data_IF_456200089372
#
_entry.id   IF_456200089372
#
_cell.length_a   1.000
_cell.length_b   1.000
_cell.length_c   1.000
_cell.angle_alpha   90.00
_cell.angle_beta   90.00
_cell.angle_gamma   90.00
#
_symmetry.space_group_name_H-M   'P 1'
#
loop_
_entity.id
_entity.type
_entity.pdbx_description
1 polymer ?
#
# COMPACT_ATOMS: atom_id res chain seq x y z
N UNK A 1 15.52 3.73 21.66
CA UNK A 1 15.54 5.45 21.72
C UNK A 1 17.50 5.43 22.72
N UNK A 2 18.29 4.24 22.39
CA UNK A 2 19.43 5.26 23.58
C UNK A 2 20.75 5.89 22.67
N UNK A 3 20.59 5.61 21.60
CA UNK A 3 22.02 6.49 20.82
C UNK A 3 21.43 7.43 20.86
N UNK A 4 20.55 8.65 21.00
CA UNK A 4 20.87 10.22 21.50
C UNK A 4 21.06 10.54 22.68
N UNK A 5 21.38 10.15 23.58
CA UNK A 5 21.77 10.12 24.88
C UNK A 5 23.25 9.73 25.21
N UNK A 6 23.85 9.20 23.89
CA UNK A 6 25.40 9.00 24.11
C UNK A 6 26.04 9.90 23.20
N UNK A 7 25.33 10.33 22.42
CA UNK A 7 26.06 11.65 21.39
C UNK A 7 26.20 12.68 22.13
N UNK A 8 25.26 12.88 22.73
CA UNK A 8 25.05 14.36 23.80
C UNK A 8 25.70 14.32 24.82
N UNK A 9 26.33 12.89 25.59
CA UNK A 9 27.30 12.69 26.65
C UNK A 9 28.48 12.89 26.22
N UNK A 10 29.15 12.46 24.88
CA UNK A 10 30.19 12.29 24.38
C UNK A 10 30.53 13.51 23.85
N UNK A 11 29.57 14.72 23.76
CA UNK A 11 29.81 15.67 22.91
C UNK A 11 29.93 16.88 23.97
N UNK A 12 29.32 16.24 25.39
CA UNK A 12 29.95 17.32 27.22
C UNK A 12 31.47 17.40 27.25
N UNK A 13 31.27 15.82 27.06
CA UNK A 13 33.04 15.67 27.77
C UNK A 13 33.98 15.71 27.29
N UNK A 14 34.07 16.06 25.64
CA UNK A 14 34.74 16.58 24.32
C UNK A 14 34.72 18.15 24.83
N UNK A 15 33.57 18.58 25.08
CA UNK A 15 33.84 20.29 25.11
C UNK A 15 34.43 20.38 26.34
N UNK A 16 34.11 19.68 27.61
CA UNK A 16 34.62 20.46 28.55
C UNK A 16 36.27 19.66 28.82
N UNK A 17 37.08 18.75 28.72
CA UNK A 17 38.71 18.61 28.02
C UNK A 17 39.26 19.85 27.26
N UNK A 18 38.38 20.42 26.51
CA UNK A 18 39.12 21.47 25.48
C UNK A 18 38.97 22.58 26.09
N UNK A 19 38.55 23.40 27.70
CA UNK A 19 38.93 24.42 27.93
C UNK A 19 40.15 24.26 29.01
N UNK A 20 41.03 22.63 29.28
CA UNK A 20 41.68 22.97 29.79
C UNK A 20 43.34 22.50 29.79
N UNK A 21 43.54 22.16 28.54
CA UNK A 21 44.89 21.51 28.25
C UNK A 21 45.25 22.16 26.75
N UNK A 22 45.55 23.27 26.87
CA UNK A 22 45.81 24.17 25.69
C UNK A 22 47.12 24.37 25.04
N UNK A 23 47.97 22.65 25.25
CA UNK A 23 49.57 23.08 24.84
C UNK A 23 50.02 21.55 23.79
N UNK A 24 48.96 20.56 23.79
CA UNK A 24 49.81 19.08 23.37
C UNK A 24 49.14 18.27 21.96
N UNK A 25 47.77 18.95 21.95
CA UNK A 25 46.33 18.69 21.12
C UNK A 25 46.34 18.65 19.76
N UNK A 26 46.85 20.19 19.69
CA UNK A 26 46.56 21.01 18.48
C UNK A 26 46.63 20.61 17.08
N UNK A 27 47.71 19.51 17.05
CA UNK A 27 47.38 18.89 15.66
C UNK A 27 47.07 17.60 15.28
N UNK A 28 46.53 17.12 16.41
CA UNK A 28 45.40 15.81 16.17
C UNK A 28 43.91 15.94 16.23
N UNK A 29 43.85 16.29 16.98
CA UNK A 29 42.30 16.85 16.99
C UNK A 29 41.81 17.87 15.83
N UNK A 30 42.23 18.52 15.36
CA UNK A 30 41.89 19.21 14.00
C UNK A 30 41.79 18.58 13.09
N UNK A 31 42.77 17.36 13.28
CA UNK A 31 42.70 16.29 12.09
C UNK A 31 41.20 15.75 11.78
N UNK A 32 40.71 15.08 12.99
CA UNK A 32 40.08 14.02 12.98
C UNK A 32 38.18 14.80 13.08
N UNK A 33 38.92 16.14 13.71
CA UNK A 33 37.23 17.27 13.37
C UNK A 33 37.37 17.34 12.26
N UNK A 34 38.08 17.79 11.09
CA UNK A 34 38.12 18.40 10.41
C UNK A 34 37.98 17.22 8.90
N UNK A 35 38.54 15.90 9.56
CA UNK A 35 37.78 14.84 8.43
C UNK A 35 36.44 14.33 8.66
N UNK A 36 35.81 14.31 9.91
CA UNK A 36 34.19 14.01 10.34
C UNK A 36 33.48 15.23 9.62
N UNK A 37 33.99 16.87 10.09
CA UNK A 37 33.22 17.61 9.34
C UNK A 37 33.10 17.46 7.83
N UNK A 38 33.84 17.49 7.22
CA UNK A 38 34.15 17.14 5.80
C UNK A 38 33.39 15.79 5.36
N UNK A 39 33.51 14.60 5.84
CA UNK A 39 32.69 13.69 5.60
C UNK A 39 31.22 13.52 6.00
N UNK A 40 30.47 14.62 6.79
CA UNK A 40 29.19 15.09 7.15
C UNK A 40 28.78 15.59 6.39
N UNK A 41 29.67 17.03 5.35
CA UNK A 41 29.26 17.76 4.56
C UNK A 41 29.23 17.18 3.43
N UNK A 42 30.43 16.19 2.85
CA UNK A 42 29.97 15.49 1.90
C UNK A 42 28.59 14.66 1.58
N UNK A 43 28.37 14.12 2.70
CA UNK A 43 27.15 13.21 2.46
C UNK A 43 25.66 13.90 2.40
N UNK A 44 25.62 15.46 2.67
CA UNK A 44 24.81 16.14 2.86
C UNK A 44 24.86 16.79 1.30
N UNK A 45 26.42 16.81 1.00
CA UNK A 45 25.84 17.30 -0.43
C UNK A 45 25.06 16.54 -1.56
N UNK A 46 26.03 15.09 -1.04
CA UNK A 46 25.32 13.91 -1.97
C UNK A 46 23.77 13.98 -2.50
N UNK A 47 23.28 14.27 -1.02
CA UNK A 47 21.75 13.79 -1.39
C UNK A 47 21.37 15.30 -1.62
N UNK A 48 21.03 16.05 -2.63
CA UNK A 48 20.27 16.97 -2.32
C UNK A 48 18.66 16.55 -3.66
N UNK A 49 17.89 17.93 -3.46
CA UNK A 49 16.38 17.23 -3.91
C UNK A 49 17.01 17.02 -5.34
N UNK A 50 17.75 17.01 -6.00
CA UNK A 50 17.85 16.58 -7.52
C UNK A 50 18.12 15.49 -7.64
N UNK A 51 19.23 14.87 -6.58
CA UNK A 51 19.98 13.70 -6.64
C UNK A 51 19.07 12.91 -6.30
N UNK A 52 18.33 13.23 -5.47
CA UNK A 52 16.74 12.22 -4.61
C UNK A 52 16.03 11.59 -6.46
N UNK A 53 15.68 13.07 -6.75
CA UNK A 53 14.82 12.85 -8.03
C UNK A 53 15.32 11.88 -9.32
N UNK A 54 16.63 12.39 -9.20
CA UNK A 54 17.70 11.72 -10.37
C UNK A 54 17.70 10.36 -10.82
N UNK A 55 17.80 9.45 -9.21
CA UNK A 55 18.28 8.60 -8.66
C UNK A 55 17.10 7.55 -8.76
N UNK A 56 15.87 7.94 -7.80
CA UNK A 56 14.54 7.49 -7.75
C UNK A 56 13.71 7.29 -9.15
N UNK A 57 14.15 8.41 -10.08
CA UNK A 57 13.62 7.92 -11.75
C UNK A 57 14.44 7.04 -12.47
N UNK A 58 15.31 7.16 -12.29
CA UNK A 58 16.53 5.86 -12.73
C UNK A 58 16.28 4.58 -12.59
N UNK A 59 16.62 4.38 -11.00
CA UNK A 59 15.12 3.27 -10.45
C UNK A 59 14.07 2.88 -10.90
N UNK A 60 13.10 4.06 -10.97
CA UNK A 60 11.85 3.38 -11.85
C UNK A 60 11.39 2.93 -13.04
N UNK A 61 12.65 3.36 -14.26
CA UNK A 61 12.51 3.28 -15.28
C UNK A 61 13.00 2.21 -15.66
N UNK A 62 14.75 1.93 -14.78
CA UNK A 62 15.60 1.15 -15.26
C UNK A 62 16.17 1.36 -16.56
N UNK A 63 16.15 2.95 -17.39
CA UNK A 63 16.67 3.21 -18.55
C UNK A 63 16.91 5.06 -18.29
N UNK A 64 18.26 4.75 -18.39
CA UNK A 64 18.64 6.35 -18.77
C UNK A 64 17.96 7.73 -19.71
N UNK A 65 17.47 6.66 -20.73
CA UNK A 65 16.83 7.93 -21.40
C UNK A 65 15.44 8.04 -21.35
N UNK A 66 14.78 7.16 -20.83
CA UNK A 66 13.15 6.81 -19.99
C UNK A 66 13.21 7.86 -18.70
N UNK A 67 14.23 7.71 -18.42
CA UNK A 67 14.19 8.78 -17.08
C UNK A 67 14.90 10.52 -17.07
N UNK A 68 15.44 10.21 -18.04
CA UNK A 68 15.80 11.99 -18.45
C UNK A 68 14.78 12.70 -19.00
N UNK A 69 14.30 11.53 -19.77
CA UNK A 69 12.68 12.30 -20.21
C UNK A 69 11.74 12.48 -19.35
N UNK A 70 11.24 11.93 -18.11
CA UNK A 70 10.75 12.49 -17.60
C UNK A 70 11.30 12.76 -16.22
N UNK A 71 12.34 13.35 -16.58
CA UNK A 71 12.77 14.48 -15.73
C UNK A 71 13.33 15.83 -16.36
N UNK A 72 12.72 15.64 -17.43
CA UNK A 72 12.65 16.75 -18.69
C UNK A 72 14.06 17.51 -18.63
N UNK A 73 15.17 16.78 -18.61
CA UNK A 73 16.55 16.98 -18.80
C UNK A 73 17.67 16.02 -19.66
N UNK A 74 18.44 16.33 -20.22
CA UNK A 74 19.25 15.51 -21.65
C UNK A 74 19.74 13.84 -20.55
N UNK A 75 20.06 13.25 -21.23
CA UNK A 75 20.60 11.86 -20.82
C UNK A 75 21.96 11.90 -20.29
N UNK A 76 22.63 13.18 -21.31
CA UNK A 76 24.60 13.09 -21.18
C UNK A 76 24.59 14.17 -19.22
N UNK A 77 23.24 14.58 -19.23
CA UNK A 77 23.05 15.49 -17.62
C UNK A 77 23.11 14.31 -16.61
N UNK A 78 22.13 13.47 -16.68
CA UNK A 78 21.60 12.47 -15.72
C UNK A 78 22.81 11.21 -15.66
N UNK A 79 23.52 10.80 -16.49
CA UNK A 79 24.39 10.08 -16.83
C UNK A 79 25.81 10.71 -15.96
N UNK A 80 25.86 11.89 -16.65
CA UNK A 80 27.48 12.85 -15.11
C UNK A 80 27.07 13.13 -14.02
N UNK A 81 25.66 12.68 -13.47
CA UNK A 81 25.08 13.71 -12.68
C UNK A 81 25.39 12.04 -11.92
N UNK A 82 24.51 11.02 -12.15
CA UNK A 82 25.05 9.41 -11.35
C UNK A 82 26.82 9.05 -11.12
N UNK A 83 27.72 9.33 -12.16
CA UNK A 83 28.62 9.46 -12.01
C UNK A 83 29.27 10.43 -10.64
N UNK A 84 29.08 11.49 -10.71
CA UNK A 84 29.30 12.19 -9.89
C UNK A 84 28.99 12.00 -8.54
N UNK A 85 27.55 11.72 -8.52
CA UNK A 85 27.41 10.93 -7.08
C UNK A 85 28.04 9.55 -6.77
N UNK A 86 28.20 8.89 -7.54
CA UNK A 86 29.16 7.55 -7.21
C UNK A 86 30.37 8.01 -6.69
N UNK A 87 31.16 8.96 -8.05
CA UNK A 87 32.47 9.43 -7.24
C UNK A 87 32.50 9.72 -5.67
N UNK A 88 31.00 10.89 -5.54
CA UNK A 88 31.22 11.31 -4.41
C UNK A 88 31.18 10.65 -3.11
N UNK A 89 30.07 9.35 -3.32
CA UNK A 89 30.23 8.22 -2.12
C UNK A 89 31.26 7.09 -2.19
N UNK A 90 32.30 7.18 -3.57
CA UNK A 90 32.87 6.29 -3.58
C UNK A 90 32.78 4.48 -3.82
N UNK A 91 31.27 4.45 -4.43
CA UNK A 91 30.61 3.31 -4.58
C UNK A 91 29.86 3.32 -5.87
N UNK A 92 29.46 2.06 -6.43
CA UNK A 92 28.60 2.20 -7.91
C UNK A 92 27.47 2.01 -6.91
N UNK A 93 26.31 2.61 -6.99
CA UNK A 93 24.90 2.49 -7.33
C UNK A 93 24.23 1.97 -8.38
N UNK A 94 24.28 1.75 -9.27
CA UNK A 94 23.94 1.14 -10.65
C UNK A 94 24.73 0.39 -11.21
N UNK A 95 24.63 -1.07 -11.69
CA UNK A 95 25.30 -1.70 -12.68
C UNK A 95 24.36 -1.74 -13.72
N UNK A 96 24.54 -2.29 -14.87
CA UNK A 96 24.01 -2.46 -16.07
C UNK A 96 23.90 -3.70 -16.51
N UNK A 97 22.61 -4.53 -16.45
CA UNK A 97 22.16 -5.31 -16.46
C UNK A 97 21.34 -5.69 -17.81
N UNK A 98 21.48 -6.75 -19.12
CA UNK A 98 20.79 -7.22 -19.86
C UNK A 98 19.78 -5.72 -20.43
N UNK A 99 21.40 -4.84 -20.17
CA UNK A 99 20.74 -3.58 -21.07
C UNK A 99 19.78 -2.10 -20.26
N UNK A 100 19.51 -3.02 -19.02
CA UNK A 100 18.59 -1.86 -17.94
C UNK A 100 19.58 -1.82 -16.71
N UNK A 101 19.26 -0.25 -15.95
CA UNK A 101 19.79 -0.20 -14.90
C UNK A 101 19.37 -0.78 -13.73
N UNK A 102 20.37 -1.38 -12.98
CA UNK A 102 19.72 -2.34 -11.75
C UNK A 102 20.77 -1.88 -10.40
N UNK A 103 20.01 -1.48 -9.15
CA UNK A 103 20.53 -0.82 -8.08
C UNK A 103 21.76 -1.85 -7.65
N UNK A 104 22.88 -1.71 -7.44
CA UNK A 104 23.57 -2.18 -6.56
C UNK A 104 22.85 -2.38 -5.02
N UNK A 105 23.84 -3.00 -4.37
CA UNK A 105 23.47 -3.25 -2.60
C UNK A 105 23.57 -1.75 -2.01
N UNK A 106 24.62 -0.80 -2.59
CA UNK A 106 24.30 0.86 -2.19
C UNK A 106 23.54 1.24 -2.66
N UNK A 107 23.25 1.50 -3.68
CA UNK A 107 22.20 1.72 -4.34
C UNK A 107 20.47 1.40 -3.76
N UNK A 108 20.34 0.13 -3.52
CA UNK A 108 19.18 0.05 -2.96
C UNK A 108 18.82 0.47 -1.53
N UNK A 109 20.54 0.92 -0.55
CA UNK A 109 20.10 1.68 0.59
C UNK A 109 20.16 3.13 0.04
N UNK A 110 20.44 3.45 -1.19
CA UNK A 110 20.42 4.78 -1.36
C UNK A 110 19.09 5.29 -2.05
N UNK A 111 18.37 4.36 -2.44
CA UNK A 111 17.40 4.39 -2.78
C UNK A 111 15.81 4.67 -1.50
N UNK A 112 15.86 3.59 -0.75
CA UNK A 112 15.76 3.38 0.29
C UNK A 112 15.41 4.85 1.07
N UNK A 113 16.88 5.58 1.38
CA UNK A 113 16.76 6.68 1.98
C UNK A 113 16.18 8.14 1.14
N UNK A 114 16.54 8.03 0.01
CA UNK A 114 15.70 8.73 -0.82
C UNK A 114 14.18 8.81 -1.07
N UNK A 115 14.00 8.21 -0.98
CA UNK A 115 12.54 8.01 -0.99
C UNK A 115 12.02 8.69 0.54
N UNK A 116 12.75 7.94 1.56
CA UNK A 116 12.49 8.64 2.96
C UNK A 116 12.57 9.71 2.58
N UNK A 117 13.21 10.65 2.37
CA UNK A 117 13.82 12.36 2.57
C UNK A 117 13.21 13.09 1.88
N UNK A 118 12.51 12.29 0.33
CA UNK A 118 11.74 13.03 -0.39
C UNK A 118 10.25 13.00 0.17
N UNK A 119 9.89 12.34 1.08
CA UNK A 119 8.45 11.91 1.62
C UNK A 119 8.71 12.89 3.16
N UNK A 120 9.73 12.96 3.74
CA UNK A 120 9.59 13.58 5.15
C UNK A 120 9.78 15.34 4.23
N UNK A 121 10.26 15.55 3.07
CA UNK A 121 10.22 16.93 2.96
C UNK A 121 8.56 17.50 2.02
N UNK A 122 8.23 16.21 1.38
CA UNK A 122 6.92 16.60 1.18
C UNK A 122 5.61 17.04 2.42
N UNK A 123 5.68 15.90 3.62
CA UNK A 123 5.54 16.03 4.73
C UNK A 123 6.03 17.39 5.33
N UNK A 124 7.03 17.93 5.09
CA UNK A 124 7.23 19.50 5.90
C UNK A 124 6.68 20.09 5.18
N UNK A 125 6.82 20.42 4.09
CA UNK A 125 6.11 21.53 3.26
C UNK A 125 4.54 21.59 3.53
N UNK A 126 3.89 20.54 3.71
CA UNK A 126 2.70 20.09 3.67
C UNK A 126 2.29 20.61 5.17
N UNK A 127 3.37 20.06 6.06
CA UNK A 127 2.95 20.84 7.93
C UNK A 127 2.83 22.68 7.96
N UNK A 128 4.11 23.09 6.91
CA UNK A 128 4.50 24.46 7.44
C UNK A 128 3.09 24.97 6.30
N UNK A 129 2.65 24.60 5.23
CA UNK A 129 1.31 24.90 4.67
C UNK A 129 0.03 25.38 5.17
N UNK A 130 0.26 24.02 6.46
CA UNK A 130 -1.10 24.04 7.32
C UNK A 130 -1.71 24.94 8.23
N UNK A 131 -0.07 25.97 8.37
CA UNK A 131 -0.01 26.93 9.95
C UNK A 131 -0.53 28.07 9.01
N UNK A 132 -0.75 28.12 7.51
CA UNK A 132 -1.21 29.08 6.75
C UNK A 132 -2.48 29.05 5.97
N UNK A 133 -3.11 27.81 5.45
CA UNK A 133 -3.79 27.60 4.53
C UNK A 133 -4.86 26.41 5.31
N UNK A 134 -6.11 26.62 4.44
CA UNK A 134 -7.46 25.61 4.88
C UNK A 134 -6.68 24.16 5.02
N UNK A 135 -7.33 23.21 6.11
CA UNK A 135 -6.65 22.04 5.85
C UNK A 135 -6.44 20.95 4.85
N UNK A 136 -5.77 20.84 4.51
CA UNK A 136 -5.99 19.21 3.38
C UNK A 136 -5.54 18.19 3.94
N UNK A 137 -6.72 17.26 3.34
CA UNK A 137 -7.12 16.12 3.80
C UNK A 137 -6.50 14.96 2.62
N UNK A 138 -5.34 14.17 2.69
CA UNK A 138 -4.89 13.56 1.68
C UNK A 138 -5.65 11.85 1.91
N UNK A 139 -6.01 11.95 0.93
CA UNK A 139 -7.22 10.50 1.21
C UNK A 139 -6.68 9.28 0.21
N UNK A 140 -5.97 8.54 1.15
CA UNK A 140 -5.90 7.49 -0.19
C UNK A 140 -6.59 6.16 -0.01
N UNK A 141 -6.69 5.91 -1.41
CA UNK A 141 -7.15 4.18 -1.34
C UNK A 141 -6.85 3.62 -2.61
N UNK A 142 -7.04 1.93 -2.46
CA UNK A 142 -6.95 0.90 -3.37
C UNK A 142 -8.08 0.62 -4.07
N UNK A 143 -9.41 1.07 -3.14
CA UNK A 143 -10.65 0.75 -3.62
C UNK A 143 -11.35 1.81 -5.07
N UNK A 144 -11.76 0.88 -6.17
CA UNK A 144 -12.93 1.93 -7.32
C UNK A 144 -14.05 2.03 -6.27
N UNK A 145 -15.02 1.35 -5.66
CA UNK A 145 -15.67 1.05 -4.74
C UNK A 145 -15.63 2.69 -3.71
N UNK A 146 -15.18 2.54 -2.91
CA UNK A 146 -14.35 3.79 -2.21
C UNK A 146 -14.35 4.93 -3.17
N UNK A 147 -13.84 5.21 -4.20
CA UNK A 147 -13.56 6.62 -4.65
C UNK A 147 -15.21 6.99 -5.17
N UNK A 148 -16.22 5.69 -5.71
CA UNK A 148 -17.44 6.54 -6.09
C UNK A 148 -18.06 6.76 -4.67
N UNK A 149 -18.06 6.32 -3.50
CA UNK A 149 -18.58 6.91 -2.01
C UNK A 149 -18.02 8.16 -1.74
N UNK A 150 -16.90 8.33 -1.79
CA UNK A 150 -16.06 9.59 -1.61
C UNK A 150 -16.51 10.80 -2.43
N UNK A 151 -16.94 10.66 -4.12
CA UNK A 151 -17.67 11.20 -4.93
C UNK A 151 -19.26 11.86 -4.58
N UNK A 152 -19.78 11.01 -3.72
CA UNK A 152 -21.07 11.21 -2.95
C UNK A 152 -21.06 11.98 -1.86
N UNK A 153 -20.19 12.10 -0.99
CA UNK A 153 -19.76 12.62 0.43
C UNK A 153 -19.06 13.96 0.36
N UNK A 154 -18.20 14.27 -0.58
CA UNK A 154 -17.36 15.23 -0.70
C UNK A 154 -18.15 17.13 -0.90
N UNK A 155 -19.26 16.22 -1.52
CA UNK A 155 -19.97 17.61 -2.00
C UNK A 155 -20.55 18.39 -0.43
N UNK A 156 -21.07 17.59 0.22
CA UNK A 156 -21.82 17.90 1.56
C UNK A 156 -20.69 18.27 2.55
N UNK A 157 -19.73 17.27 2.98
CA UNK A 157 -18.25 17.86 3.57
C UNK A 157 -17.89 18.86 3.22
N UNK A 158 -17.90 19.43 1.84
CA UNK A 158 -17.01 20.45 1.66
C UNK A 158 -18.03 21.96 2.38
N UNK A 159 -19.81 22.11 2.34
CA UNK A 159 -20.82 22.66 2.41
C UNK A 159 -20.87 22.89 4.12
N UNK A 160 -20.36 21.71 4.78
CA UNK A 160 -20.26 21.63 6.31
C UNK A 160 -18.77 22.05 6.97
N UNK A 161 -17.87 21.91 6.01
CA UNK A 161 -16.29 22.39 6.48
C UNK A 161 -15.57 22.70 4.98
N UNK A 162 -15.85 24.08 5.11
CA UNK A 162 -15.67 25.13 3.55
C UNK A 162 -13.86 24.99 3.51
N UNK A 163 -13.33 25.12 4.92
CA UNK A 163 -12.13 25.28 4.87
C UNK A 163 -11.79 23.91 4.76
N UNK A 164 -11.56 22.94 4.72
CA UNK A 164 -11.36 21.50 4.38
C UNK A 164 -11.15 21.05 2.72
N UNK A 165 -9.99 20.87 2.48
CA UNK A 165 -10.08 20.50 0.43
C UNK A 165 -9.36 19.35 1.23
N UNK A 166 -9.94 18.38 0.31
CA UNK A 166 -9.63 16.52 -0.10
C UNK A 166 -9.00 16.68 -0.88
N UNK A 167 -8.02 15.59 -0.96
CA UNK A 167 -7.41 15.01 -2.24
C UNK A 167 -7.59 13.91 -2.17
N UNK A 168 -8.27 13.27 -3.55
CA UNK A 168 -8.03 11.56 -3.35
C UNK A 168 -7.04 11.55 -4.26
N UNK A 169 -5.77 10.23 -3.33
CA UNK A 169 -4.93 9.59 -4.32
C UNK A 169 -5.23 8.00 -4.06
N UNK A 170 -5.82 7.35 -5.59
CA UNK A 170 -5.69 5.87 -5.69
C UNK A 170 -4.27 5.61 -5.67
N UNK A 171 -4.00 4.59 -4.50
CA UNK A 171 -2.79 3.69 -4.44
C UNK A 171 -2.92 2.70 -5.06
N UNK A 172 -1.36 1.96 -6.01
CA UNK A 172 -1.18 1.17 -6.47
C UNK A 172 -1.57 -0.64 -5.81
N UNK A 173 -1.20 -0.16 -4.43
CA UNK A 173 -1.43 -1.35 -3.79
C UNK A 173 -1.49 -1.22 -2.15
N UNK A 174 -1.37 -1.84 -1.31
CA UNK A 174 -1.92 -1.83 0.19
C UNK A 174 -0.51 -1.19 0.69
N UNK A 175 0.69 -2.06 0.18
CA UNK A 175 2.06 -1.85 1.04
C UNK A 175 2.50 -0.15 1.00
N UNK A 176 1.71 0.32 -0.17
CA UNK A 176 1.92 1.98 -0.50
C UNK A 176 1.09 2.60 0.23
N UNK A 177 -0.06 2.28 0.07
CA UNK A 177 -0.88 2.89 0.90
C UNK A 177 -0.75 2.72 2.63
N UNK A 178 -0.45 1.75 3.08
CA UNK A 178 0.12 1.46 4.38
C UNK A 178 1.25 2.95 4.69
N UNK A 179 2.27 2.29 3.58
CA UNK A 179 3.70 3.23 4.08
C UNK A 179 3.47 4.42 3.83
N UNK A 180 2.17 5.11 3.24
CA UNK A 180 1.86 6.51 2.75
C UNK A 180 1.54 6.74 3.96
N UNK A 181 0.47 6.49 4.50
CA UNK A 181 0.00 6.92 6.20
C UNK A 181 0.84 7.00 7.05
N UNK A 182 1.66 5.92 7.40
CA UNK A 182 2.91 5.76 8.41
C UNK A 182 3.61 6.80 8.43
N UNK A 183 3.89 7.52 6.87
CA UNK A 183 5.26 8.64 6.98
C UNK A 183 4.49 9.85 6.39
N UNK A 184 2.95 9.86 7.02
CA UNK A 184 2.16 10.81 6.90
C UNK A 184 1.86 11.54 5.88
N UNK A 185 2.23 11.24 4.24
CA UNK A 185 2.08 11.75 3.04
C UNK A 185 0.53 11.53 2.77
N UNK A 186 -0.19 10.43 3.33
CA UNK A 186 -1.86 10.57 3.44
C UNK A 186 -2.44 10.62 4.61
N UNK A 187 -3.26 11.20 5.37
CA UNK A 187 -4.05 11.29 6.36
C UNK A 187 -5.24 10.61 6.95
N UNK A 188 -5.40 9.93 5.81
CA UNK A 188 -6.14 8.70 6.00
C UNK A 188 -6.28 7.71 4.53
N UNK A 189 -6.67 6.53 5.16
CA UNK A 189 -6.18 5.24 3.72
C UNK A 189 -7.67 4.75 3.93
N UNK A 190 -8.40 4.16 2.54
CA UNK A 190 -9.37 3.39 2.49
C UNK A 190 -9.39 2.09 2.27
N UNK A 191 -9.18 0.72 2.77
CA UNK A 191 -8.72 -0.37 2.08
C UNK A 191 -10.02 -1.40 2.52
N UNK A 192 -9.45 -2.45 1.89
CA UNK A 192 -9.28 -3.69 2.70
C UNK A 192 -8.83 -4.86 3.57
N UNK A 193 -9.68 -5.03 4.54
CA UNK A 193 -8.16 -6.07 5.68
C UNK A 193 -9.39 -7.29 5.92
N UNK A 194 -8.37 -8.51 5.85
CA UNK A 194 -8.92 -9.95 6.37
C UNK A 194 -9.46 -10.11 7.63
N UNK A 195 -9.32 -9.07 8.61
CA UNK A 195 -9.55 -8.45 10.18
C UNK A 195 -9.83 -7.41 10.24
N UNK A 196 -10.07 -6.81 11.21
CA UNK A 196 -10.11 -5.48 12.00
C UNK A 196 -8.99 -5.08 12.58
N UNK A 197 -8.20 -6.26 12.95
CA UNK A 197 -6.93 -5.60 14.23
C UNK A 197 -5.63 -6.13 13.47
N UNK A 198 -5.97 -5.98 12.01
CA UNK A 198 -4.77 -6.00 11.41
C UNK A 198 -3.72 -5.10 11.30
N UNK A 199 -3.92 -3.69 11.49
CA UNK A 199 -3.37 -2.65 11.80
C UNK A 199 -3.05 -2.35 12.33
N UNK A 200 -2.30 -1.45 13.35
CA UNK A 200 -1.61 -0.59 14.35
C UNK A 200 -2.72 0.91 14.24
N UNK A 201 -2.98 1.51 13.57
CA UNK A 201 -3.38 2.54 13.69
C UNK A 201 -4.75 2.61 13.85
N UNK A 202 -5.66 3.97 14.23
CA UNK A 202 -6.57 4.11 14.27
C UNK A 202 -7.48 3.92 13.30
N UNK A 203 -8.44 2.74 13.64
CA UNK A 203 -9.00 2.71 12.54
C UNK A 203 -10.81 2.81 12.41
N UNK A 204 -11.45 3.06 11.58
CA UNK A 204 -13.31 3.04 11.86
C UNK A 204 -13.45 1.89 10.57
N UNK A 205 -14.37 0.96 11.47
CA UNK A 205 -14.89 0.06 10.59
C UNK A 205 -15.81 0.60 10.10
N UNK A 206 -15.65 0.51 8.02
CA UNK A 206 -17.26 0.17 7.57
C UNK A 206 -17.88 -0.39 7.49
N UNK A 207 -17.74 -1.85 6.82
CA UNK A 207 -18.75 -3.02 6.45
C UNK A 207 -17.77 -4.24 6.37
N UNK A 208 -18.43 -5.34 7.08
CA UNK A 208 -17.45 -6.98 6.55
C UNK A 208 -18.48 -7.33 5.74
N UNK A 209 -17.91 -7.98 4.65
CA UNK A 209 -18.36 -8.10 3.19
C UNK A 209 -17.69 -9.28 2.95
N UNK A 210 -18.85 -10.61 2.53
CA UNK A 210 -19.01 -11.70 2.78
C UNK A 210 -17.91 -12.44 1.07
N UNK A 211 -17.07 -13.46 1.37
CA UNK A 211 -16.75 -13.65 0.20
C UNK A 211 -16.97 -14.81 -0.31
N UNK A 212 -17.67 -14.85 -1.29
CA UNK A 212 -18.38 -16.49 -1.83
C UNK A 212 -17.67 -17.10 -2.72
N UNK A 213 -18.08 -18.45 -2.84
CA UNK A 213 -17.21 -19.46 -3.75
C UNK A 213 -18.13 -19.77 -4.77
N UNK A 214 -17.43 -19.61 -6.07
CA UNK A 214 -18.29 -19.58 -7.45
C UNK A 214 -17.60 -20.29 -8.35
N UNK A 215 -18.45 -21.22 -9.48
CA UNK A 215 -18.33 -22.20 -9.98
C UNK A 215 -19.58 -21.70 -11.34
N UNK A 216 -18.84 -22.62 -12.31
CA UNK A 216 -19.96 -22.50 -13.59
C UNK A 216 -20.97 -23.63 -12.90
N UNK A 217 -22.41 -23.41 -13.41
CA UNK A 217 -23.37 -24.56 -13.33
C UNK A 217 -23.32 -25.32 -14.06
N UNK A 218 -22.63 -25.55 -15.14
CA UNK A 218 -22.63 -26.77 -15.84
C UNK A 218 -21.76 -27.72 -15.50
N UNK A 219 -20.84 -27.13 -14.25
CA UNK A 219 -20.15 -28.63 -13.82
C UNK A 219 -21.06 -29.57 -13.14
N UNK A 220 -20.79 -31.01 -12.93
CA UNK A 220 -21.43 -32.00 -12.42
C UNK A 220 -21.67 -31.57 -11.33
N UNK A 221 -21.25 -31.23 -10.55
CA UNK A 221 -20.93 -30.87 -9.11
C UNK A 221 -22.08 -29.88 -9.16
N UNK A 222 -22.19 -28.55 -9.78
CA UNK A 222 -22.89 -27.89 -9.67
C UNK A 222 -24.01 -28.28 -10.09
N UNK A 223 -24.21 -28.96 -11.13
CA UNK A 223 -25.96 -29.29 -11.32
C UNK A 223 -26.15 -30.55 -10.39
N UNK A 224 -25.17 -31.37 -9.87
CA UNK A 224 -25.99 -32.34 -8.58
C UNK A 224 -26.38 -31.32 -7.65
N UNK A 225 -25.70 -30.28 -6.97
CA UNK A 225 -26.20 -29.04 -5.79
C UNK A 225 -27.56 -28.65 -6.52
N UNK A 226 -27.41 -28.23 -7.61
CA UNK A 226 -29.18 -27.48 -7.52
C UNK A 226 -30.23 -28.63 -8.11
N UNK A 227 -29.76 -29.48 -8.64
CA UNK A 227 -30.86 -30.75 -8.59
C UNK A 227 -31.51 -31.23 -6.89
N UNK A 228 -30.34 -31.15 -6.10
CA UNK A 228 -30.58 -31.46 -4.73
C UNK A 228 -31.12 -30.73 -4.14
N UNK A 229 -31.56 -28.98 -4.23
CA UNK A 229 -31.06 -27.88 -3.36
C UNK A 229 -31.59 -26.80 -3.89
N UNK A 230 -33.24 -27.52 -4.33
CA UNK A 230 -33.54 -26.53 -5.17
C UNK A 230 -34.12 -25.22 -4.83
N UNK A 231 -34.31 -24.64 -3.21
CA UNK A 231 -34.52 -23.54 -2.78
C UNK A 231 -33.50 -22.66 -2.76
N UNK A 232 -32.08 -23.07 -1.99
CA UNK A 232 -30.74 -22.23 -1.53
C UNK A 232 -29.70 -22.88 -1.64
N UNK A 233 -28.61 -22.96 -2.30
CA UNK A 233 -27.44 -23.92 -2.52
C UNK A 233 -27.06 -23.61 -0.73
N UNK A 234 -26.12 -24.93 -0.12
CA UNK A 234 -25.46 -25.11 0.84
C UNK A 234 -24.51 -24.47 1.06
N UNK A 235 -24.57 -24.24 2.27
CA UNK A 235 -23.20 -23.28 2.62
C UNK A 235 -21.71 -24.87 2.84
N UNK A 236 -20.82 -23.88 1.42
CA UNK A 236 -19.40 -25.07 1.98
C UNK A 236 -18.51 -25.18 2.36
N UNK A 237 -17.82 -26.22 3.61
CA UNK A 237 -17.07 -26.40 4.58
C UNK A 237 -15.62 -26.83 3.77
N UNK A 238 -14.55 -26.36 3.52
CA UNK A 238 -13.28 -26.52 3.52
C UNK A 238 -13.30 -28.12 2.69
N UNK A 239 -14.03 -29.42 3.61
CA UNK A 239 -13.78 -30.65 3.72
C UNK A 239 -14.81 -30.90 1.93
N UNK A 240 -16.06 -30.36 2.58
CA UNK A 240 -17.33 -30.52 1.09
C UNK A 240 -16.50 -29.87 0.19
N UNK A 241 -16.21 -28.63 0.02
CA UNK A 241 -15.34 -27.77 -1.11
C UNK A 241 -14.53 -28.51 -1.84
N UNK A 242 -13.40 -29.23 -1.09
CA UNK A 242 -12.71 -30.65 -1.69
C UNK A 242 -12.87 -31.21 -2.30
N UNK A 243 -14.20 -32.22 -1.99
CA UNK A 243 -14.32 -33.01 -2.16
C UNK A 243 -15.20 -32.66 -3.39
N UNK A 244 -15.76 -31.70 -3.48
CA UNK A 244 -17.18 -31.49 -4.54
C UNK A 244 -16.24 -30.48 -6.05
N UNK A 245 -15.67 -29.87 -5.57
CA UNK A 245 -14.24 -29.09 -6.49
C UNK A 245 -12.83 -29.41 -6.70
N UNK A 246 -12.39 -29.92 -5.73
CA UNK A 246 -10.99 -30.13 -5.71
C UNK A 246 -10.26 -30.26 -6.58
N UNK A 247 -11.04 -31.11 -7.82
CA UNK A 247 -10.66 -31.65 -8.86
C UNK A 247 -10.58 -30.57 -10.00
N UNK A 248 -10.59 -29.73 -9.95
CA UNK A 248 -11.15 -28.49 -10.43
C UNK A 248 -10.23 -27.74 -10.51
N UNK A 249 -9.75 -26.59 -11.70
CA UNK A 249 -8.90 -26.14 -11.53
C UNK A 249 -9.17 -24.57 -10.57
N UNK A 250 -8.61 -23.56 -9.86
CA UNK A 250 -9.00 -22.74 -9.35
C UNK A 250 -8.37 -21.38 -10.13
N UNK A 251 -9.24 -20.27 -10.09
CA UNK A 251 -8.64 -19.25 -10.43
C UNK A 251 -8.81 -18.10 -9.56
N UNK A 252 -7.63 -17.86 -8.71
CA UNK A 252 -7.01 -17.42 -7.66
C UNK A 252 -6.71 -15.52 -7.71
N UNK A 253 -7.09 -14.55 -6.73
CA UNK A 253 -6.17 -13.50 -7.01
C UNK A 253 -4.92 -13.57 -6.60
N UNK A 254 -3.94 -12.57 -7.34
CA UNK A 254 -2.54 -12.69 -6.84
C UNK A 254 -2.31 -12.83 -5.38
N UNK A 255 -1.12 -13.61 -4.97
CA UNK A 255 -0.89 -14.02 -3.37
C UNK A 255 -0.61 -12.27 -3.04
N UNK A 256 -0.91 -12.35 -1.32
CA UNK A 256 -1.04 -11.40 -0.69
C UNK A 256 -2.17 -10.49 -0.57
N UNK A 257 -2.98 -10.17 -1.87
CA UNK A 257 -4.35 -9.36 -1.97
C UNK A 257 -5.24 -9.70 -0.53
N UNK A 258 -5.87 -9.01 0.33
CA UNK A 258 -6.36 -9.82 1.17
C UNK A 258 -7.68 -11.09 0.79
N UNK A 259 -8.47 -11.31 -0.44
CA UNK A 259 -9.19 -12.23 -0.44
C UNK A 259 -8.34 -13.35 -0.43
N UNK A 260 -6.81 -13.32 -1.00
CA UNK A 260 -5.95 -14.76 -1.54
C UNK A 260 -5.73 -14.98 0.53
N UNK A 261 -5.25 -14.44 1.07
CA UNK A 261 -5.13 -14.21 2.35
C UNK A 261 -6.14 -15.36 3.24
N UNK A 262 -7.54 -14.40 3.16
CA UNK A 262 -8.86 -15.61 3.69
C UNK A 262 -9.07 -16.52 3.23
N UNK A 263 -8.35 -16.83 1.44
CA UNK A 263 -9.14 -18.23 1.26
C UNK A 263 -7.78 -19.39 1.52
N UNK A 264 -6.56 -18.78 1.51
CA UNK A 264 -5.27 -19.62 1.95
C UNK A 264 -5.48 -19.97 3.07
N UNK A 265 -5.86 -18.68 4.55
CA UNK A 265 -6.39 -19.62 6.11
C UNK A 265 -7.27 -20.39 5.78
N UNK A 266 -8.68 -20.09 4.90
CA UNK A 266 -9.91 -21.15 4.53
C UNK A 266 -9.12 -22.38 4.67
N UNK A 267 -8.13 -22.68 3.80
CA UNK A 267 -8.02 -24.28 3.75
C UNK A 267 -6.81 -24.15 4.40
N UNK A 268 -6.24 -23.57 5.32
CA UNK A 268 -5.05 -24.23 6.08
C UNK A 268 -5.29 -25.49 7.00
N UNK A 269 -6.28 -25.31 7.17
CA UNK A 269 -6.60 -26.86 8.21
C UNK A 269 -7.14 -27.79 7.67
N UNK A 270 -7.26 -27.89 6.35
CA UNK A 270 -8.19 -28.82 5.56
C UNK A 270 -7.63 -29.92 4.63
N UNK A 271 -5.93 -29.67 5.19
CA UNK A 271 -4.92 -30.34 4.16
C UNK A 271 -5.06 -30.48 2.31
N UNK A 272 -5.87 -28.96 2.44
CA UNK A 272 -6.39 -29.58 0.98
C UNK A 272 -5.33 -28.53 -0.14
N UNK A 273 -4.27 -28.20 -1.14
CA UNK A 273 -3.84 -27.44 -1.20
C UNK A 273 -4.83 -27.42 -2.90
N UNK A 274 -5.13 -26.47 -3.62
CA UNK A 274 -6.25 -26.12 -4.82
C UNK A 274 -4.80 -26.02 -6.37
N UNK A 275 -5.49 -26.91 -6.80
CA UNK A 275 -4.63 -26.84 -8.08
C UNK A 275 -4.98 -25.16 -9.05
N UNK A 276 -4.23 -24.15 -8.95
CA UNK A 276 -4.14 -23.31 -9.50
C UNK A 276 -3.76 -22.89 -11.13
N UNK A 277 -4.83 -22.47 -11.68
CA UNK A 277 -4.72 -22.44 -13.29
C UNK A 277 -4.61 -20.58 -13.53
N UNK A 278 -4.85 -20.14 -12.78
CA UNK A 278 -4.58 -18.67 -13.17
C UNK A 278 -4.79 -17.70 -12.08
N UNK A 279 -3.88 -16.66 -12.04
CA UNK A 279 -4.29 -15.74 -10.70
C UNK A 279 -4.68 -14.29 -11.43
N UNK A 280 -5.67 -13.31 -11.43
CA UNK A 280 -6.16 -12.31 -11.36
C UNK A 280 -5.88 -10.99 -10.53
N UNK A 281 -6.03 -9.72 -10.67
CA UNK A 281 -5.98 -8.94 -10.03
C UNK A 281 -7.00 -8.08 -9.59
N UNK A 282 -8.06 -8.71 -10.33
CA UNK A 282 -9.37 -7.85 -10.29
C UNK A 282 -10.32 -9.29 -10.79
N UNK A 283 -11.69 -8.99 -9.70
CA UNK A 283 -12.82 -9.60 -9.56
C UNK A 283 -13.48 -9.97 -10.77
N UNK A 284 -13.55 -8.95 -11.82
CA UNK A 284 -14.30 -8.90 -13.02
C UNK A 284 -13.65 -10.24 -13.90
N UNK A 285 -11.98 -9.90 -13.57
CA UNK A 285 -11.13 -11.00 -14.75
C UNK A 285 -11.43 -12.75 -14.27
N UNK A 286 -11.80 -12.59 -12.98
CA UNK A 286 -11.68 -13.92 -12.19
C UNK A 286 -13.39 -14.39 -12.71
N UNK A 287 -14.54 -13.33 -12.17
CA UNK A 287 -15.57 -13.61 -13.23
C UNK A 287 -15.59 -14.50 -14.67
N UNK A 288 -15.41 -13.59 -15.18
CA UNK A 288 -15.00 -14.00 -16.65
C UNK A 288 -14.24 -15.14 -17.19
N UNK A 289 -13.12 -15.45 -16.19
CA UNK A 289 -12.70 -17.03 -16.98
C UNK A 289 -13.56 -17.48 -16.14
N UNK A 290 -14.01 -17.91 -14.67
CA UNK A 290 -15.22 -18.77 -14.73
C UNK A 290 -16.21 -18.78 -15.48
N UNK A 291 -17.15 -18.11 -16.11
CA UNK A 291 -17.93 -17.88 -17.05
C UNK A 291 -17.58 -19.13 -18.39
N UNK A 292 -15.89 -18.64 -18.55
CA UNK A 292 -15.63 -19.59 -19.56
C UNK A 292 -14.57 -20.93 -19.56
N UNK A 293 -15.79 -21.36 -18.33
CA UNK A 293 -15.41 -22.74 -17.63
C UNK A 293 -13.95 -23.13 -17.72
N UNK A 294 -13.08 -21.97 -17.43
CA UNK A 294 -11.90 -22.40 -17.26
C UNK A 294 -11.23 -22.66 -15.64
N UNK A 295 -12.41 -22.62 -14.83
CA UNK A 295 -12.06 -22.80 -13.46
C UNK A 295 -13.22 -22.47 -12.42
N UNK A 296 -12.88 -22.75 -11.39
CA UNK A 296 -13.35 -22.13 -9.97
C UNK A 296 -12.50 -21.37 -9.26
N UNK A 297 -13.55 -20.89 -8.19
CA UNK A 297 -12.75 -19.26 -7.34
C UNK A 297 -13.68 -18.95 -6.22
N UNK A 298 -12.85 -17.48 -5.89
CA UNK A 298 -13.79 -16.53 -5.12
C UNK A 298 -13.84 -15.13 -5.49
N UNK A 299 -15.13 -14.57 -5.14
CA UNK A 299 -15.39 -13.75 -5.58
C UNK A 299 -16.02 -12.77 -3.69
N UNK A 300 -16.37 -10.99 -3.71
CA UNK A 300 -16.91 -10.71 -2.76
C UNK A 300 -18.19 -10.50 -3.66
N UNK A 301 -19.42 -10.87 -2.29
CA UNK A 301 -20.47 -10.62 -2.31
C UNK A 301 -21.21 -9.43 -2.88
N UNK A 302 -20.55 -8.18 -3.56
CA UNK A 302 -21.43 -7.19 -3.84
C UNK A 302 -20.97 -7.56 -5.56
N UNK A 303 -19.79 -8.40 -6.06
CA UNK A 303 -19.43 -8.42 -7.21
C UNK A 303 -20.34 -10.03 -7.92
N UNK A 304 -21.52 -10.00 -7.28
CA UNK A 304 -22.59 -11.21 -7.58
C UNK A 304 -23.18 -10.11 -8.91
N UNK A 305 -22.86 -10.95 -10.09
CA UNK A 305 -23.83 -10.18 -11.35
C UNK A 305 -25.09 -11.53 -11.80
N UNK A 306 -25.91 -10.92 -12.02
CA UNK A 306 -27.35 -11.71 -12.32
C UNK A 306 -26.75 -12.63 -14.01
N UNK A 307 -25.95 -13.33 -13.86
CA UNK A 307 -25.11 -14.00 -14.62
C UNK A 307 -25.58 -15.69 -15.16
N UNK A 308 -26.50 -16.22 -15.67
CA UNK A 308 -26.75 -17.22 -16.32
C UNK A 308 -26.03 -17.78 -16.32
N UNK A 309 -25.84 -18.84 -15.66
CA UNK A 309 -24.49 -19.86 -15.96
C UNK A 309 -23.24 -19.69 -14.87
N UNK A 310 -23.51 -18.84 -13.91
CA UNK A 310 -22.31 -19.15 -12.68
C UNK A 310 -23.43 -19.31 -11.24
N UNK A 311 -22.95 -20.10 -10.74
CA UNK A 311 -23.27 -20.02 -9.06
C UNK A 311 -22.61 -19.51 -7.69
N UNK A 312 -23.18 -19.31 -7.19
CA UNK A 312 -22.52 -18.49 -5.67
C UNK A 312 -22.71 -19.31 -4.41
N UNK A 313 -21.50 -19.78 -4.03
CA UNK A 313 -21.57 -20.19 -2.43
C UNK A 313 -21.11 -19.74 -1.66
N UNK A 314 -21.94 -19.47 -0.03
CA UNK A 314 -21.67 -19.11 0.85
C UNK A 314 -20.88 -20.37 1.47
N UNK A 315 -19.48 -19.62 2.42
CA UNK A 315 -18.89 -21.10 3.12
C UNK A 315 -19.22 -20.93 4.56
N UNK A 316 -18.83 -22.12 5.08
CA UNK A 316 -18.21 -22.80 6.61
C UNK A 316 -16.76 -23.26 6.85
N UNK A 317 -16.42 -21.98 8.24
CA UNK A 317 -17.01 -20.83 8.13
C UNK A 317 -17.17 -19.39 7.48
N UNK A 318 -17.84 -18.49 7.61
CA UNK A 318 -17.73 -17.36 6.55
C UNK A 318 -16.69 -16.81 6.41
N UNK A 319 -15.78 -16.62 5.18
CA UNK A 319 -15.09 -15.70 4.78
C UNK A 319 -15.66 -14.28 4.69
N UNK A 320 -14.70 -13.14 5.65
CA UNK A 320 -15.24 -11.90 5.89
C UNK A 320 -14.46 -11.02 5.52
N UNK A 321 -14.14 -9.91 4.35
CA UNK A 321 -13.17 -8.94 4.33
C UNK A 321 -13.90 -7.83 4.70
N UNK A 322 -12.57 -7.05 5.27
CA UNK A 322 -13.79 -5.65 6.14
C UNK A 322 -13.01 -4.43 5.71
N UNK A 323 -13.93 -3.73 5.29
CA UNK A 323 -14.12 -2.60 4.45
C UNK A 323 -13.58 -1.25 5.78
N UNK A 324 -12.77 -0.89 6.04
CA UNK A 324 -12.03 0.55 7.01
C UNK A 324 -11.40 1.20 6.26
N UNK A 325 -11.65 2.07 6.98
CA UNK A 325 -10.88 3.65 7.30
C UNK A 325 -9.33 3.46 7.95
N UNK A 326 -8.18 3.79 7.66
CA UNK A 326 -7.39 3.51 8.53
C UNK A 326 -6.76 5.50 8.60
N UNK A 327 -6.63 5.94 9.82
CA UNK A 327 -6.40 7.72 10.24
C UNK A 327 -5.13 7.61 10.62
N UNK A 328 -4.23 8.42 10.17
CA UNK A 328 -3.40 9.12 11.30
C UNK A 328 -3.89 9.31 12.41
N UNK A 329 -2.70 9.22 13.81
CA UNK A 329 -3.67 9.26 15.05
C UNK A 329 -3.87 10.70 15.69
N UNK A 330 -3.05 11.47 15.12
CA UNK A 330 -3.51 12.77 15.55
C UNK A 330 -4.57 13.29 14.70
N UNK A 331 -5.10 13.04 13.64
CA UNK A 331 -6.76 12.96 13.36
C UNK A 331 -7.81 12.40 13.22
N UNK A 332 -7.33 11.36 14.13
CA UNK A 332 -8.17 10.67 14.64
C UNK A 332 -9.60 11.33 14.79
N UNK A 333 -9.47 12.62 15.95
CA UNK A 333 -10.44 13.13 16.77
C UNK A 333 -11.25 14.66 15.73
N UNK A 334 -9.99 14.56 14.26
CA UNK A 334 -10.82 15.69 13.41
C UNK A 334 -11.99 15.63 13.37
N UNK A 335 -13.11 16.82 12.93
CA UNK A 335 -14.19 16.57 12.57
C UNK A 335 -15.08 16.27 11.76
N UNK A 336 -13.91 16.56 10.26
CA UNK A 336 -14.14 16.38 9.39
C UNK A 336 -13.93 14.86 9.07
N UNK A 337 -12.71 14.17 9.86
CA UNK A 337 -12.39 12.46 9.53
C UNK A 337 -13.59 12.11 10.05
N UNK A 338 -14.00 12.68 11.29
CA UNK A 338 -15.23 11.92 11.73
C UNK A 338 -16.92 11.86 11.55
N UNK A 339 -16.77 12.92 10.70
CA UNK A 339 -17.95 13.40 9.90
C UNK A 339 -17.93 11.87 8.52
N UNK A 340 -16.77 12.28 7.93
CA UNK A 340 -16.19 11.29 6.81
C UNK A 340 -16.61 10.11 6.90
N UNK A 341 -15.77 9.28 8.20
CA UNK A 341 -15.80 7.95 8.49
C UNK A 341 -17.80 7.80 9.19
N UNK A 342 -18.06 8.41 9.31
CA UNK A 342 -19.72 8.63 9.78
C UNK A 342 -20.35 8.10 8.48
N UNK A 343 -19.84 8.75 7.02
CA UNK A 343 -21.19 9.32 6.46
C UNK A 343 -20.76 7.94 5.35
N UNK A 344 -19.76 7.73 5.23
CA UNK A 344 -18.86 5.95 4.46
C UNK A 344 -19.60 5.30 5.37
N UNK A 345 -19.52 5.33 6.61
CA UNK A 345 -20.03 3.58 7.19
C UNK A 345 -21.17 3.36 6.63
N UNK A 346 -22.30 4.73 6.78
CA UNK A 346 -23.90 4.91 6.09
C UNK A 346 -23.46 4.45 4.47
N UNK A 347 -23.00 4.69 3.63
CA UNK A 347 -22.95 4.45 2.21
C UNK A 347 -22.70 3.12 1.93
N UNK A 348 -21.44 2.96 2.91
CA UNK A 348 -21.29 1.21 2.45
C UNK A 348 -22.65 0.09 2.99
N UNK A 349 -22.94 0.79 3.99
CA UNK A 349 -24.18 0.06 4.46
C UNK A 349 -25.39 -0.70 3.71
N UNK A 350 -25.83 0.83 3.13
CA UNK A 350 -26.68 1.12 2.17
C UNK A 350 -26.12 0.37 0.45
N UNK A 351 -25.19 0.90 -0.03
CA UNK A 351 -24.66 0.20 -1.33
C UNK A 351 -24.74 -1.30 -0.80
N UNK A 352 -24.08 -1.73 -0.13
CA UNK A 352 -24.35 -3.29 0.13
C UNK A 352 -25.76 -3.55 0.61
N UNK A 353 -26.89 -3.24 1.17
CA UNK A 353 -28.44 -3.47 1.61
C UNK A 353 -28.51 -3.23 0.21
N UNK A 354 -28.75 -2.32 -1.02
CA UNK A 354 -29.49 -2.57 -2.59
C UNK A 354 -28.99 -4.10 -3.28
N UNK A 355 -27.69 -4.25 -3.36
CA UNK A 355 -27.01 -5.17 -4.16
C UNK A 355 -28.02 -6.91 -3.39
N UNK A 356 -28.20 -6.38 -2.10
CA UNK A 356 -28.77 -7.58 -1.32
C UNK A 356 -30.64 -7.94 -1.89
N UNK A 357 -31.03 -7.06 -2.02
CA UNK A 357 -32.55 -6.42 -2.64
C UNK A 357 -32.93 -6.75 -3.81
N UNK A 358 -31.93 -6.59 -4.76
CA UNK A 358 -32.43 -7.06 -6.26
C UNK A 358 -31.99 -8.52 -6.74
N UNK A 359 -32.48 -9.16 -5.80
CA UNK A 359 -32.21 -11.06 -6.12
C UNK A 359 -33.84 -11.24 -6.31
#
# INVERSE_FOLDING_TARGET
FPYRKFLCALCMVFHFNLVHNYSIFHNFGYFFCFNMKTAQFKVVRCMNSKSLEYMIALYKTGSMTRAAKELYVSQSNLSQFLKNEEAELGTKLFTREHGKYVPTEAGKIYIEYATQIQEMTTTFRRKIAELSKPLVLQIGTTSSVAIDMLHAILPELHKIYPGVHVSIINCDNLDIAIYSLDHGTLDAVLITAPGENCYCEPSFVMYKEEILFTAPSTLPASEALLKKHRKKLPALTPSSLRRLFGTYPFILQYPRSCIRILVDQFFADSDFSPRVAGTASNTQTILGLIYENMGVGFIPKNNIKSMNGILYFSLEPKLERVHMMLVRSELKENPAIVYLSRELKKYYSNYFSDIGSKR
#
